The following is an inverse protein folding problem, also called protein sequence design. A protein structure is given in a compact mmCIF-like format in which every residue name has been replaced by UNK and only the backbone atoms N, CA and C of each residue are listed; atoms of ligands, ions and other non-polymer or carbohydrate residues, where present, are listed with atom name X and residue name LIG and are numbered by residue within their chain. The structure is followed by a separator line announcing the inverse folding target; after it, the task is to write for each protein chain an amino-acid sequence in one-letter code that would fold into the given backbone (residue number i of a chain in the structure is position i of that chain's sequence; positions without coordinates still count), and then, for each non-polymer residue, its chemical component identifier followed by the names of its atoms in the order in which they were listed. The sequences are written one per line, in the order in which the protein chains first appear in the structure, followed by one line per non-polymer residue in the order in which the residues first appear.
data_IF_061001493864
#
_entry.id   IF_061001493864
#
_cell.length_a   1.000
_cell.length_b   1.000
_cell.length_c   1.000
_cell.angle_alpha   90.00
_cell.angle_beta   90.00
_cell.angle_gamma   90.00
#
_symmetry.space_group_name_H-M   'P 1'
#
loop_
_entity.id
_entity.type
_entity.pdbx_description
1 polymer ?
#
# COMPACT_ATOMS: atom_id res chain seq x y z
N UNK A 1 -29.56 -1.99 -4.84
CA UNK A 1 -28.22 -1.98 -4.23
C UNK A 1 -27.47 -2.71 -5.24
N UNK A 2 -26.45 -2.32 -6.63
CA UNK A 2 -25.99 -3.30 -7.12
C UNK A 2 -25.28 -3.96 -6.54
N UNK A 3 -25.30 -5.76 -6.75
CA UNK A 3 -24.18 -6.42 -6.19
C UNK A 3 -22.55 -6.03 -6.69
N UNK A 4 -21.96 -5.65 -6.36
CA UNK A 4 -20.47 -5.64 -6.98
C UNK A 4 -20.00 -6.64 -7.50
N UNK A 5 -19.16 -6.78 -8.70
CA UNK A 5 -18.65 -7.86 -9.06
C UNK A 5 -17.46 -8.27 -8.55
N UNK A 6 -17.23 -9.57 -8.79
CA UNK A 6 -16.03 -10.29 -7.70
C UNK A 6 -14.87 -9.63 -8.22
N UNK A 7 -14.32 -8.71 -9.01
CA UNK A 7 -12.77 -8.39 -9.32
C UNK A 7 -12.89 -7.21 -9.03
N UNK A 8 -13.99 -6.29 -8.70
CA UNK A 8 -13.72 -4.79 -8.15
C UNK A 8 -13.37 -5.26 -6.44
N UNK A 9 -14.71 -6.01 -5.60
CA UNK A 9 -14.39 -6.52 -4.26
C UNK A 9 -12.54 -7.23 -4.34
N UNK A 10 -12.17 -7.98 -4.69
CA UNK A 10 -11.17 -8.73 -4.50
C UNK A 10 -10.17 -7.82 -4.52
N UNK A 11 -9.82 -7.20 -5.50
CA UNK A 11 -8.36 -5.90 -5.73
C UNK A 11 -8.78 -5.11 -4.25
N UNK A 12 -9.72 -4.46 -4.57
CA UNK A 12 -10.38 -3.06 -3.52
C UNK A 12 -10.01 -3.32 -1.99
N UNK A 13 -10.75 -4.80 -1.77
CA UNK A 13 -10.31 -5.17 -0.18
C UNK A 13 -9.03 -5.95 -0.20
N UNK A 14 -8.16 -6.16 -0.91
CA UNK A 14 -6.82 -6.41 -0.74
C UNK A 14 -6.75 -7.81 -0.47
N UNK A 15 -7.35 -8.82 -1.71
CA UNK A 15 -7.39 -10.41 -1.42
C UNK A 15 -8.65 -10.18 -0.17
N UNK A 16 -9.15 -9.57 0.41
CA UNK A 16 -10.27 -9.92 1.56
C UNK A 16 -9.68 -9.52 2.58
N UNK A 17 -8.13 -9.16 3.05
CA UNK A 17 -8.16 -8.18 4.02
C UNK A 17 -8.34 -7.09 4.35
N UNK A 18 -9.33 -6.43 3.87
CA UNK A 18 -10.31 -5.35 3.88
C UNK A 18 -11.58 -5.92 4.69
N UNK A 19 -11.42 -7.25 4.80
CA UNK A 19 -12.92 -7.52 5.53
C UNK A 19 -12.75 -8.08 7.06
N UNK A 20 -10.90 -7.66 7.60
CA UNK A 20 -10.91 -7.92 8.75
C UNK A 20 -11.85 -7.26 10.10
N UNK A 21 -12.65 -7.27 11.05
CA UNK A 21 -13.41 -7.01 11.72
C UNK A 21 -12.03 -5.73 12.63
N UNK A 22 -11.14 -5.89 12.47
CA UNK A 22 -10.60 -4.85 13.40
C UNK A 22 -9.27 -4.26 12.87
N UNK A 23 -8.69 -3.11 11.91
CA UNK A 23 -8.52 -2.16 11.38
C UNK A 23 -8.18 -2.96 9.90
N UNK A 24 -9.27 -2.75 9.51
CA UNK A 24 -9.05 -3.55 8.07
C UNK A 24 -7.76 -3.04 7.27
N UNK A 25 -7.97 -1.69 7.45
CA UNK A 25 -6.81 -1.54 6.93
C UNK A 25 -5.26 -1.45 6.99
N UNK A 26 -4.88 -1.32 8.61
CA UNK A 26 -3.55 -2.41 8.65
C UNK A 26 -3.65 -3.80 8.44
N UNK A 27 -4.80 -4.49 8.45
CA UNK A 27 -4.60 -6.12 7.91
C UNK A 27 -4.28 -5.66 6.42
N UNK A 28 -4.58 -4.72 5.67
CA UNK A 28 -4.28 -4.66 3.92
C UNK A 28 -2.90 -4.84 4.11
N UNK A 29 -2.08 -3.49 5.01
CA UNK A 29 -0.42 -3.01 4.78
C UNK A 29 0.42 -4.21 5.44
N UNK A 30 -0.18 -5.41 6.21
CA UNK A 30 0.46 -6.39 6.85
C UNK A 30 0.49 -7.24 5.75
N UNK A 31 -0.84 -7.74 5.44
CA UNK A 31 -0.67 -8.83 4.01
C UNK A 31 -0.32 -8.40 3.05
N UNK A 32 -0.10 -7.47 2.65
CA UNK A 32 1.28 -6.86 1.49
C UNK A 32 2.48 -7.04 2.08
N UNK A 33 2.63 -7.06 3.08
CA UNK A 33 4.13 -7.09 3.95
C UNK A 33 4.52 -8.22 3.92
N UNK A 34 3.28 -9.63 4.30
CA UNK A 34 3.12 -10.75 4.37
C UNK A 34 4.15 -10.95 2.79
N UNK A 35 3.09 -10.66 1.46
CA UNK A 35 3.45 -11.14 0.28
C UNK A 35 4.78 -10.80 -0.40
N UNK A 36 5.11 -9.34 0.30
CA UNK A 36 6.48 -8.92 0.06
C UNK A 36 7.90 -9.95 0.44
N UNK A 37 7.44 -10.41 1.75
CA UNK A 37 8.59 -10.77 3.02
C UNK A 37 8.33 -12.58 1.77
N UNK A 38 7.33 -12.82 1.60
CA UNK A 38 7.22 -14.46 0.99
C UNK A 38 8.40 -14.24 -0.75
N UNK A 39 7.62 -13.15 -1.15
CA UNK A 39 8.58 -12.94 -2.55
C UNK A 39 10.20 -12.74 -2.67
N UNK A 40 10.34 -12.38 -1.06
CA UNK A 40 11.83 -11.99 -1.09
C UNK A 40 12.39 -13.29 -0.62
N UNK A 41 12.09 -14.36 -0.18
CA UNK A 41 12.49 -15.49 -0.19
C UNK A 41 12.22 -16.41 -1.29
N UNK A 42 11.95 -15.84 -2.71
CA UNK A 42 11.30 -16.66 -3.48
C UNK A 42 11.72 -16.14 -4.80
N UNK A 43 12.38 -14.97 -4.93
CA UNK A 43 12.64 -13.96 -6.07
C UNK A 43 14.70 -14.17 -5.74
N UNK A 44 15.28 -13.67 -7.00
CA UNK A 44 16.42 -12.79 -6.91
C UNK A 44 16.33 -11.33 -6.35
N UNK A 45 16.67 -10.85 -5.58
CA UNK A 45 16.64 -9.76 -4.91
C UNK A 45 16.75 -8.68 -6.54
N UNK A 46 17.29 -8.24 -7.17
CA UNK A 46 16.81 -7.66 -8.42
C UNK A 46 15.19 -7.39 -9.23
N UNK A 47 14.89 -9.33 -9.13
CA UNK A 47 13.80 -9.21 -9.85
C UNK A 47 12.57 -9.32 -8.84
N UNK A 48 12.88 -9.13 -7.19
CA UNK A 48 11.80 -8.76 -6.10
C UNK A 48 11.67 -7.08 -6.42
N UNK A 49 12.65 -6.42 -6.81
CA UNK A 49 12.34 -4.87 -6.74
C UNK A 49 11.37 -4.65 -7.90
N UNK A 50 11.98 -4.87 -9.45
CA UNK A 50 11.11 -5.03 -10.21
C UNK A 50 9.57 -5.50 -10.20
N UNK A 51 9.54 -6.28 -9.66
CA UNK A 51 8.13 -7.17 -9.41
C UNK A 51 7.32 -6.01 -8.81
N UNK A 52 7.99 -5.30 -7.31
CA UNK A 52 7.16 -4.89 -6.26
C UNK A 52 7.03 -3.77 -7.11
N UNK A 53 8.30 -3.20 -7.76
CA UNK A 53 7.57 -1.51 -8.91
C UNK A 53 6.45 -1.77 -10.19
N UNK A 54 6.69 -2.82 -10.06
CA UNK A 54 5.24 -3.46 -11.07
C UNK A 54 4.11 -3.45 -10.56
N UNK A 55 3.96 -4.50 -9.39
CA UNK A 55 2.84 -4.14 -8.29
C UNK A 55 2.49 -2.97 -7.97
N UNK A 56 3.09 -2.08 -7.50
CA UNK A 56 2.74 -0.72 -7.06
C UNK A 56 1.84 -0.38 -7.99
N UNK A 57 2.59 -0.16 -9.16
CA UNK A 57 2.12 1.03 -10.65
C UNK A 57 0.91 0.04 -11.26
N UNK A 58 0.63 -1.58 -10.88
CA UNK A 58 -0.35 -2.33 -11.62
C UNK A 58 -1.76 -1.96 -10.76
N UNK A 59 -1.66 -2.50 -8.88
CA UNK A 59 -2.21 -1.93 -8.29
C UNK A 59 -2.77 -0.62 -7.98
N UNK A 60 -2.09 0.54 -8.17
CA UNK A 60 -1.95 1.62 -8.08
C UNK A 60 -3.71 1.65 -9.14
N UNK A 61 -3.33 1.86 -10.46
CA UNK A 61 -4.46 1.44 -11.53
C UNK A 61 -5.97 1.04 -11.37
N UNK A 62 -5.18 -0.55 -10.73
CA UNK A 62 -6.46 -1.57 -10.09
C UNK A 62 -7.27 -1.03 -9.21
N UNK A 63 -6.80 -0.54 -7.74
CA UNK A 63 -7.11 0.42 -7.29
C UNK A 63 -8.20 1.45 -7.46
N UNK A 64 -7.10 2.75 -8.68
CA UNK A 64 -8.22 3.84 -8.20
C UNK A 64 -9.65 2.90 -9.40
N UNK A 65 -9.83 2.00 -10.15
CA UNK A 65 -10.64 1.55 -10.99
C UNK A 65 -11.74 0.50 -9.82
N UNK A 66 -10.98 0.18 -8.98
CA UNK A 66 -12.14 -0.63 -7.86
C UNK A 66 -12.11 -0.03 -6.97
N UNK A 67 -11.85 1.08 -6.31
CA UNK A 67 -12.41 2.01 -5.49
C UNK A 67 -13.87 2.85 -6.38
N UNK A 68 -13.54 3.16 -7.84
CA UNK A 68 -14.75 3.70 -8.22
C UNK A 68 -15.88 3.14 -8.39
N UNK A 69 -15.37 1.72 -8.38
CA UNK A 69 -16.24 0.91 -9.02
C UNK A 69 -17.48 0.40 -7.57
N UNK A 70 -16.77 0.49 -6.40
CA UNK A 70 -17.44 -0.10 -5.33
C UNK A 70 -18.23 1.19 -4.57
N UNK A 71 -17.43 1.99 -4.80
CA UNK A 71 -18.14 3.49 -4.11
C UNK A 71 -19.35 3.44 -4.62
N UNK A 72 -19.64 3.10 -5.95
CA UNK A 72 -21.04 3.29 -5.94
C UNK A 72 -22.29 2.04 -5.99
N UNK A 73 -21.28 1.58 -5.10
CA UNK A 73 -21.72 0.27 -4.73
C UNK A 73 -22.14 -0.06 -2.83
N UNK A 74 -21.00 0.27 -1.78
CA UNK A 74 -20.99 0.83 -0.76
C UNK A 74 -21.17 2.25 -0.33
N UNK A 75 -21.33 3.11 -1.04
CA UNK A 75 -20.82 4.41 -0.68
C UNK A 75 -19.62 4.88 -0.71
N UNK A 76 -19.50 6.24 -0.46
CA UNK A 76 -18.31 7.41 -0.68
C UNK A 76 -17.29 6.89 0.74
N UNK A 77 -15.78 6.49 0.15
CA UNK A 77 -14.84 6.07 0.75
C UNK A 77 -14.80 4.60 1.68
N UNK A 78 -15.34 3.65 0.95
CA UNK A 78 -15.80 2.35 2.00
C UNK A 78 -14.52 1.55 2.57
N UNK A 79 -14.09 1.77 4.06
CA UNK A 79 -13.64 1.18 4.94
C UNK A 79 -12.82 0.12 4.64
N UNK A 80 -13.49 -0.97 3.67
CA UNK A 80 -12.82 -1.96 3.41
C UNK A 80 -11.84 -1.97 1.86
N UNK A 81 -11.96 -0.94 1.37
CA UNK A 81 -11.14 -1.00 0.19
C UNK A 81 -9.97 -0.70 0.92
N UNK A 82 -9.07 -1.67 0.68
CA UNK A 82 -7.25 -1.17 1.50
C UNK A 82 -6.76 -1.42 0.88
N UNK A 83 -6.71 -1.82 -0.90
CA UNK A 83 -5.63 -2.01 -2.10
C UNK A 83 -4.58 -0.54 -1.90
N UNK A 84 -4.88 0.85 -1.63
CA UNK A 84 -4.33 1.74 -1.69
C UNK A 84 -3.08 1.53 -0.13
N UNK A 85 -4.00 0.91 0.72
CA UNK A 85 -2.64 0.73 1.82
C UNK A 85 -1.52 -0.33 1.47
N UNK A 86 -2.34 -1.40 0.68
CA UNK A 86 -1.44 -2.86 0.04
C UNK A 86 -0.13 -1.64 -0.70
N UNK A 87 -0.45 -0.95 -1.73
CA UNK A 87 0.30 -0.15 -2.22
C UNK A 87 1.32 1.17 -2.11
N UNK A 88 0.77 1.53 -0.93
CA UNK A 88 1.43 2.65 -0.30
C UNK A 88 2.62 1.78 0.93
N UNK A 89 2.06 0.60 1.34
CA UNK A 89 3.52 -0.44 2.26
C UNK A 89 4.45 -0.79 1.02
N UNK A 90 4.17 -1.41 -0.19
CA UNK A 90 5.01 -1.36 -1.13
C UNK A 90 5.86 -0.47 -1.60
N UNK A 91 5.84 0.71 -1.98
CA UNK A 91 6.44 1.71 -1.78
C UNK A 91 7.82 1.93 -1.32
N UNK A 92 7.90 1.91 -0.04
CA UNK A 92 8.80 1.39 1.22
C UNK A 92 9.73 0.90 1.25
N UNK A 93 8.75 -0.54 0.72
CA UNK A 93 9.31 -1.49 1.01
C UNK A 93 10.48 -1.67 -0.27
N UNK A 94 10.86 -1.08 -1.54
CA UNK A 94 11.70 -0.87 -2.91
C UNK A 94 12.70 -0.46 -2.52
N UNK A 95 13.01 0.14 -0.76
CA UNK A 95 14.20 0.87 -0.26
C UNK A 95 14.76 0.11 0.54
N UNK A 96 14.22 -1.21 1.07
CA UNK A 96 15.09 -2.12 1.77
C UNK A 96 16.11 -2.95 1.48
N UNK A 97 17.47 -2.59 1.81
CA UNK A 97 18.30 -3.34 1.49
C UNK A 97 18.22 -5.35 1.35
N UNK A 98 19.11 -5.76 0.97
CA UNK A 98 19.49 -7.27 0.45
C UNK A 98 20.75 -7.62 1.23
N UNK A 99 20.85 -7.08 2.51
CA UNK A 99 21.72 -7.37 3.92
C UNK A 99 21.18 -8.17 4.86
N UNK A 100 22.25 -8.60 5.71
CA UNK A 100 21.30 -8.97 7.16
C UNK A 100 20.82 -8.27 8.25
N UNK A 101 20.02 -7.13 8.27
CA UNK A 101 19.29 -6.05 8.18
C UNK A 101 17.90 -5.93 7.57
N UNK A 102 17.90 -6.57 6.68
CA UNK A 102 16.73 -5.96 5.54
C UNK A 102 15.28 -6.20 6.46
N UNK A 103 15.23 -7.39 7.79
CA UNK A 103 13.77 -6.75 8.07
C UNK A 103 13.72 -5.94 9.30
N UNK A 104 14.96 -5.68 9.31
CA UNK A 104 14.58 -4.21 10.23
C UNK A 104 13.56 -3.12 9.42
N UNK A 105 14.35 -2.99 8.36
CA UNK A 105 14.06 -2.05 7.28
C UNK A 105 12.42 -2.60 6.88
N UNK A 106 12.08 -3.47 6.83
CA UNK A 106 11.00 -3.86 6.36
C UNK A 106 9.61 -3.68 7.50
N UNK A 107 10.09 -3.45 8.74
CA UNK A 107 9.43 -3.34 10.13
C UNK A 107 9.22 -1.78 10.25
N UNK A 108 10.42 -0.99 9.58
CA UNK A 108 10.22 0.61 9.50
C UNK A 108 9.44 0.84 8.48
N UNK A 109 9.73 -0.01 7.37
CA UNK A 109 8.53 0.54 6.08
C UNK A 109 7.12 0.29 6.62
N UNK A 110 6.73 -0.90 7.13
CA UNK A 110 5.66 -1.03 7.80
C UNK A 110 5.35 0.31 8.59
N UNK A 111 5.83 0.82 9.71
CA UNK A 111 5.63 1.03 10.81
C UNK A 111 5.71 3.13 10.73
N UNK A 112 6.57 3.56 9.12
CA UNK A 112 6.57 4.41 9.08
C UNK A 112 5.63 4.72 8.13
N UNK A 113 5.26 4.01 7.44
CA UNK A 113 3.82 4.34 6.58
C UNK A 113 2.64 4.18 7.15
N UNK A 114 2.63 3.33 8.07
CA UNK A 114 0.93 3.45 9.08
C UNK A 114 1.34 4.92 9.76
N UNK A 115 2.53 5.17 10.32
CA UNK A 115 2.55 6.58 10.99
C UNK A 115 2.32 7.61 10.11
N UNK A 116 2.56 7.56 8.51
CA UNK A 116 1.96 9.09 7.80
C UNK A 116 0.92 8.98 6.97
N UNK A 117 -0.14 7.45 7.20
CA UNK A 117 -0.99 7.42 6.64
C UNK A 117 -2.23 8.09 7.56
N UNK A 118 -1.98 7.66 9.08
CA UNK A 118 -2.59 8.24 9.95
C UNK A 118 -2.31 9.35 10.19
N UNK A 119 -1.29 10.05 10.58
CA UNK A 119 -0.81 12.00 10.30
C UNK A 119 -1.23 12.40 9.06
N UNK A 120 -1.46 11.79 7.92
CA UNK A 120 -1.29 12.83 6.85
C UNK A 120 -0.28 13.98 6.98
N UNK A 121 0.89 14.31 6.98
CA UNK A 121 1.69 14.82 6.81
C UNK A 121 2.23 15.58 5.45
N UNK A 122 2.55 16.76 5.82
CA UNK A 122 3.05 17.50 4.62
C UNK A 122 2.53 17.89 2.62
N UNK A 123 0.70 17.69 2.74
CA UNK A 123 -0.26 17.46 1.70
C UNK A 123 -0.48 16.21 1.57
N UNK A 124 0.04 14.86 2.16
CA UNK A 124 -0.84 13.74 2.32
C UNK A 124 -2.26 14.05 2.01
N UNK A 125 -2.70 14.75 3.46
CA UNK A 125 -4.40 15.14 3.32
C UNK A 125 -4.96 15.97 2.07
N UNK A 126 -3.61 16.74 1.38
CA UNK A 126 -4.40 17.67 0.57
C UNK A 126 -4.71 16.52 -1.07
N UNK A 127 -4.23 15.42 -1.47
CA UNK A 127 -4.33 14.39 -2.02
C UNK A 127 -5.92 14.06 -2.12
N UNK A 128 -6.82 13.82 -0.26
CA UNK A 128 -7.80 13.49 -0.43
C UNK A 128 -8.85 14.47 -1.15
N UNK A 129 -8.43 15.47 -1.70
CA UNK A 129 -9.25 16.38 -2.67
C UNK A 129 -9.67 15.97 -3.87
N UNK A 130 -8.46 14.88 -4.59
CA UNK A 130 -9.04 14.53 -5.73
C UNK A 130 -9.87 13.43 -5.53
N UNK A 131 -10.99 13.20 -7.10
CA UNK A 131 -11.99 12.80 -7.05
C UNK A 131 -12.15 11.24 -7.03
N UNK A 132 -12.84 10.82 -6.35
CA UNK A 132 -13.21 9.31 -6.50
C UNK A 132 -11.92 8.52 -5.81
N UNK A 133 -11.87 7.37 -6.66
CA UNK A 133 -10.38 6.20 -6.58
C UNK A 133 -9.17 6.98 -6.91
N UNK A 134 -8.98 8.00 -7.24
CA UNK A 134 -7.57 9.19 -7.49
C UNK A 134 -7.26 9.09 -6.20
N UNK A 135 -8.28 9.97 -5.17
CA UNK A 135 -8.25 10.41 -4.15
C UNK A 135 -7.77 9.62 -2.82
N UNK A 136 -8.46 8.47 -2.88
CA UNK A 136 -8.20 7.33 -2.12
C UNK A 136 -6.61 7.03 -2.04
N UNK A 137 -6.35 6.45 -3.57
CA UNK A 137 -5.00 6.06 -3.69
C UNK A 137 -4.07 7.16 -3.50
N UNK A 138 -4.38 8.46 -3.92
CA UNK A 138 -2.80 8.80 -3.49
C UNK A 138 -2.03 9.75 -2.38
N UNK A 139 -3.69 9.80 -1.39
CA UNK A 139 -2.52 9.99 0.30
C UNK A 139 -1.77 8.57 0.47
N UNK A 140 -2.49 7.76 0.01
CA UNK A 140 -1.49 6.18 0.48
C UNK A 140 -0.26 6.01 -0.12
N UNK A 141 0.06 6.43 -1.68
CA UNK A 141 0.95 6.24 -2.41
C UNK A 141 2.05 7.64 -1.87
N UNK A 142 1.35 8.82 -1.47
CA UNK A 142 2.10 9.99 -0.99
C UNK A 142 3.13 9.82 0.25
N UNK A 143 2.02 9.00 0.91
CA UNK A 143 2.62 8.54 2.42
C UNK A 143 3.98 7.59 2.52
N UNK A 144 3.56 6.23 1.41
CA UNK A 144 4.15 5.47 1.17
C UNK A 144 5.53 6.24 0.26
N UNK A 145 5.45 7.16 -0.35
CA UNK A 145 7.20 7.84 -1.18
C UNK A 145 7.54 8.70 0.05
N UNK A 146 6.89 9.24 1.16
CA UNK A 146 7.67 9.85 2.19
C UNK A 146 8.34 9.15 3.18
N UNK A 147 7.50 7.65 3.15
CA UNK A 147 8.63 6.81 3.88
C UNK A 147 9.44 5.78 3.16
N UNK A 148 9.52 5.89 1.68
CA UNK A 148 10.48 5.54 1.00
C UNK A 148 11.98 6.10 1.27
N UNK A 149 11.36 7.41 1.15
CA UNK A 149 12.37 8.74 1.03
C UNK A 149 12.95 8.49 2.50
N UNK A 150 12.47 8.60 3.23
CA UNK A 150 12.94 8.13 5.09
C UNK A 150 13.91 6.95 5.19
N UNK A 151 13.78 5.98 4.48
CA UNK A 151 14.21 4.37 4.78
C UNK A 151 15.54 4.73 3.70
N UNK A 152 15.12 4.99 2.49
CA UNK A 152 16.42 5.27 1.50
C UNK A 152 17.82 6.14 2.35
N UNK A 153 17.25 7.37 2.78
CA UNK A 153 17.83 8.48 3.48
C UNK A 153 18.96 7.33 5.23
N UNK A 154 17.87 6.24 5.54
CA UNK A 154 18.41 5.53 6.71
C UNK A 154 19.47 4.77 5.89
N UNK A 155 19.65 4.36 5.37
CA UNK A 155 20.35 3.37 4.43
C UNK A 155 21.19 3.96 3.94
N UNK A 156 21.23 5.15 3.37
CA UNK A 156 22.68 5.78 3.14
C UNK A 156 23.36 6.19 4.14
N UNK A 157 22.68 6.80 4.89
CA UNK A 157 23.08 7.24 6.56
C UNK A 157 23.95 5.48 7.28
N UNK A 158 23.25 4.58 7.43
CA UNK A 158 23.59 3.55 8.43
C UNK A 158 24.68 2.43 7.17
N UNK A 159 24.41 2.33 6.09
CA UNK A 159 24.82 1.66 5.34
C UNK A 159 23.82 0.28 5.01
#
# INVERSE_FOLDING_TARGET
MKRPSFLPVLIGTGFGSGFSPFAPGTAGALLASIIWIALYFLLPFTALLWTTAALVVLFTFAGIWAANKLESCWGEDPSRVVVDEMVGVWIPLLAVPDNDRWYWYVIAAFALFRIFDIVKPLGVRKMENFKGGVGVMMDDVLAGVYSFILIAVARWVIG
#
